data_IF_324091540789
#
_entry.id   IF_324091540789
#
_cell.length_a   1.000
_cell.length_b   1.000
_cell.length_c   1.000
_cell.angle_alpha   90.00
_cell.angle_beta   90.00
_cell.angle_gamma   90.00
#
_symmetry.space_group_name_H-M   'P 1'
#
loop_
_entity.id
_entity.type
_entity.pdbx_description
1 polymer ?
#
# COMPACT_ATOMS: atom_id res chain seq x y z
N UNK A 1 -39.05 -18.16 -18.85
CA UNK A 1 -38.74 -17.51 -17.88
C UNK A 1 -37.37 -17.41 -17.67
N UNK A 2 -36.34 -16.64 -18.04
CA UNK A 2 -35.38 -16.10 -17.91
C UNK A 2 -35.01 -16.11 -17.10
N UNK A 3 -34.53 -17.26 -16.09
CA UNK A 3 -33.69 -16.30 -14.61
C UNK A 3 -32.08 -15.20 -14.81
N UNK A 4 -33.29 -14.09 -14.31
CA UNK A 4 -31.77 -13.11 -14.70
C UNK A 4 -30.60 -13.39 -13.80
N UNK A 5 -29.27 -14.18 -13.88
CA UNK A 5 -28.60 -14.08 -12.91
C UNK A 5 -28.41 -13.12 -11.85
N UNK A 6 -28.32 -13.10 -10.94
CA UNK A 6 -28.05 -12.05 -9.44
C UNK A 6 -26.37 -11.69 -10.51
N UNK A 7 -25.78 -11.09 -10.48
CA UNK A 7 -24.58 -10.72 -10.72
C UNK A 7 -24.55 -11.23 -9.31
N UNK A 8 -23.54 -11.86 -8.80
CA UNK A 8 -22.33 -12.15 -7.67
C UNK A 8 -21.19 -10.78 -7.54
N UNK A 9 -21.20 -9.85 -8.43
CA UNK A 9 -20.33 -8.70 -8.70
C UNK A 9 -21.24 -7.65 -7.86
N UNK A 10 -20.47 -6.97 -6.72
CA UNK A 10 -20.94 -5.50 -6.42
C UNK A 10 -20.55 -4.35 -7.65
N UNK A 11 -21.33 -3.48 -7.28
CA UNK A 11 -20.97 -2.38 -8.32
C UNK A 11 -19.81 -1.32 -7.52
N UNK A 12 -18.45 -1.35 -8.10
CA UNK A 12 -17.48 -0.78 -7.02
C UNK A 12 -17.91 0.77 -6.54
N UNK A 13 -18.41 1.21 -5.43
CA UNK A 13 -18.55 2.64 -4.89
C UNK A 13 -17.13 2.69 -4.19
N UNK A 14 -17.25 4.03 -3.86
CA UNK A 14 -16.23 4.91 -2.67
C UNK A 14 -15.69 3.90 -1.57
N UNK A 15 -16.69 3.32 -0.57
CA UNK A 15 -16.18 2.36 0.05
C UNK A 15 -15.38 1.28 -0.14
N UNK A 16 -15.70 0.38 -1.24
CA UNK A 16 -14.99 -0.46 -1.93
C UNK A 16 -13.40 -0.17 -2.28
N UNK A 17 -13.37 1.25 -2.88
CA UNK A 17 -12.25 1.99 -3.27
C UNK A 17 -11.24 2.38 -2.16
N UNK A 18 -12.10 2.56 -1.13
CA UNK A 18 -11.42 2.87 0.59
C UNK A 18 -10.60 1.59 1.36
N UNK A 19 -11.39 0.83 1.17
CA UNK A 19 -11.14 -0.64 1.42
C UNK A 19 -9.87 -1.04 0.56
N UNK A 20 -10.32 -1.19 -0.93
CA UNK A 20 -8.99 -1.82 -1.49
C UNK A 20 -7.56 -0.88 -1.39
N UNK A 21 -7.99 0.55 -1.14
CA UNK A 21 -6.31 1.19 -0.71
C UNK A 21 -6.03 0.97 0.75
N UNK A 22 -7.05 0.78 1.76
CA UNK A 22 -6.66 0.46 3.08
C UNK A 22 -5.70 -0.69 2.98
N UNK A 23 -6.18 -1.57 2.20
CA UNK A 23 -5.41 -3.21 2.01
C UNK A 23 -4.37 -2.86 1.64
N UNK A 24 -3.97 -2.07 0.54
CA UNK A 24 -2.51 -1.87 -0.55
C UNK A 24 -1.73 -1.27 0.60
N UNK A 25 -1.87 0.08 1.09
CA UNK A 25 -1.25 0.61 1.63
C UNK A 25 -1.06 0.45 3.20
N UNK A 26 -1.60 -0.65 3.85
CA UNK A 26 -1.58 -0.69 5.60
C UNK A 26 -0.94 -2.10 5.31
N UNK A 27 -0.61 -2.85 3.95
CA UNK A 27 -0.13 -4.13 3.88
C UNK A 27 1.83 -4.00 4.55
N UNK A 28 2.25 -4.57 4.74
CA UNK A 28 3.37 -4.93 5.08
C UNK A 28 4.17 -6.05 4.77
N UNK A 29 3.30 -7.59 3.80
CA UNK A 29 3.61 -8.96 3.13
C UNK A 29 2.26 -9.13 2.45
N UNK A 30 2.60 -10.28 1.43
CA UNK A 30 1.54 -10.51 0.56
C UNK A 30 2.38 -11.91 -0.03
N UNK A 31 0.95 -12.44 -0.40
CA UNK A 31 1.49 -13.68 -1.12
C UNK A 31 1.69 -13.02 -2.84
N UNK A 32 3.06 -13.09 -3.80
CA UNK A 32 3.23 -12.97 -4.64
C UNK A 32 2.89 -14.26 -5.65
N UNK A 33 2.16 -14.38 -6.67
CA UNK A 33 1.85 -15.11 -7.47
C UNK A 33 2.71 -14.89 -9.05
N UNK A 34 3.64 -15.66 -9.80
CA UNK A 34 4.24 -15.09 -10.98
C UNK A 34 4.06 -16.79 -11.56
N UNK A 35 4.82 -16.36 -12.61
CA UNK A 35 4.75 -17.50 -13.97
C UNK A 35 5.85 -18.44 -14.30
N UNK A 36 6.29 -19.65 -13.90
CA UNK A 36 7.32 -20.01 -13.37
C UNK A 36 8.00 -20.34 -15.38
N UNK A 37 9.57 -20.02 -15.55
CA UNK A 37 9.56 -19.84 -16.94
C UNK A 37 9.93 -21.62 -17.11
N UNK A 38 9.65 -21.65 -18.93
CA UNK A 38 9.94 -23.23 -19.10
C UNK A 38 8.55 -24.14 -18.55
N UNK A 39 8.18 -24.07 -17.54
CA UNK A 39 6.67 -24.71 -17.29
C UNK A 39 5.41 -24.01 -17.42
N UNK A 40 5.45 -22.64 -17.10
CA UNK A 40 4.54 -21.93 -17.03
C UNK A 40 3.22 -22.19 -15.85
N UNK A 41 3.87 -22.80 -14.75
CA UNK A 41 3.14 -23.16 -13.81
C UNK A 41 2.67 -21.97 -12.89
N UNK A 42 2.28 -21.65 -12.58
CA UNK A 42 2.09 -20.58 -11.38
C UNK A 42 2.69 -21.18 -10.15
N UNK A 43 3.58 -20.26 -9.70
CA UNK A 43 4.62 -20.20 -8.43
C UNK A 43 4.07 -18.96 -7.22
N UNK A 44 4.13 -19.19 -6.42
CA UNK A 44 3.35 -18.11 -4.96
C UNK A 44 4.50 -18.41 -4.03
N UNK A 45 5.14 -17.28 -3.54
CA UNK A 45 5.78 -17.01 -2.59
C UNK A 45 5.59 -15.82 -2.16
N UNK A 46 5.48 -15.71 -0.58
CA UNK A 46 5.46 -14.68 0.16
C UNK A 46 6.77 -13.52 -0.07
N UNK A 47 6.82 -11.87 -0.09
CA UNK A 47 7.38 -10.58 -0.18
C UNK A 47 6.64 -9.85 0.71
N UNK A 48 8.04 -8.99 1.10
CA UNK A 48 7.51 -7.87 1.70
C UNK A 48 6.94 -6.94 1.03
N UNK A 49 6.30 -5.73 1.37
CA UNK A 49 5.96 -5.03 0.79
C UNK A 49 5.77 -3.70 0.85
N UNK A 50 5.62 -2.37 0.41
CA UNK A 50 5.15 -1.14 0.98
C UNK A 50 4.42 -0.61 -0.32
N UNK A 51 4.22 0.87 -1.10
CA UNK A 51 3.74 1.11 -1.51
C UNK A 51 4.44 2.42 -1.95
N UNK A 52 4.63 2.88 -3.39
CA UNK A 52 4.76 4.05 -3.55
C UNK A 52 3.96 5.01 -3.75
N UNK A 53 4.19 6.45 -3.71
CA UNK A 53 3.06 7.35 -3.43
C UNK A 53 1.51 7.84 -4.39
N UNK A 54 1.98 6.81 -5.30
CA UNK A 54 0.76 6.81 -6.61
C UNK A 54 -0.33 5.34 -5.58
N UNK A 55 0.71 4.70 -4.75
CA UNK A 55 -0.20 3.91 -4.30
C UNK A 55 0.26 2.10 -4.80
N UNK A 56 0.92 2.29 -6.03
CA UNK A 56 1.68 0.90 -6.33
C UNK A 56 2.40 0.12 -5.82
N UNK A 57 2.23 -1.24 -5.02
CA UNK A 57 3.07 -1.78 -4.41
C UNK A 57 4.51 -2.20 -4.69
N UNK A 58 5.31 -1.76 -3.86
CA UNK A 58 6.35 -2.09 -4.12
C UNK A 58 7.31 -3.11 -3.55
N UNK A 59 7.77 -4.32 -4.17
CA UNK A 59 8.41 -5.18 -3.49
C UNK A 59 10.29 -5.39 -3.47
N UNK A 60 10.82 -5.85 -2.15
CA UNK A 60 11.94 -5.62 -2.69
C UNK A 60 12.87 -7.05 -2.53
N UNK A 61 13.48 -7.15 -3.81
CA UNK A 61 13.06 -9.23 -3.69
C UNK A 61 15.08 -9.37 -4.19
N UNK A 62 15.78 -10.44 -3.77
CA UNK A 62 16.94 -11.29 -4.07
C UNK A 62 16.65 -11.77 -5.28
N UNK A 63 17.66 -11.29 -6.22
CA UNK A 63 18.26 -11.60 -7.53
C UNK A 63 18.18 -13.30 -7.46
N UNK A 64 18.36 -13.89 -6.53
CA UNK A 64 18.67 -15.66 -6.03
C UNK A 64 17.65 -16.21 -6.29
N UNK A 65 16.48 -15.16 -5.83
CA UNK A 65 15.05 -16.34 -5.37
C UNK A 65 14.22 -16.16 -6.70
N UNK A 66 13.31 -17.46 -6.41
CA UNK A 66 12.70 -18.02 -7.73
C UNK A 66 11.75 -17.44 -8.48
N UNK A 67 11.15 -16.57 -7.70
CA UNK A 67 10.38 -15.38 -8.07
C UNK A 67 10.86 -14.29 -8.61
N UNK A 68 11.98 -13.94 -8.56
CA UNK A 68 12.82 -12.91 -9.82
C UNK A 68 13.22 -13.22 -10.57
N UNK A 69 13.29 -14.48 -10.77
CA UNK A 69 14.04 -15.10 -12.43
C UNK A 69 12.80 -15.31 -13.41
N UNK A 70 11.59 -15.58 -12.21
CA UNK A 70 10.36 -15.71 -12.82
C UNK A 70 9.53 -14.23 -13.80
N UNK A 71 9.80 -13.30 -12.90
CA UNK A 71 9.43 -12.29 -13.06
C UNK A 71 10.12 -11.42 -13.97
N UNK A 72 11.11 -11.77 -14.43
CA UNK A 72 12.43 -11.17 -15.18
C UNK A 72 11.81 -11.56 -16.55
N UNK A 73 11.54 -12.82 -16.91
CA UNK A 73 10.98 -14.03 -17.49
C UNK A 73 9.70 -13.48 -18.36
N UNK A 74 8.70 -12.97 -17.63
CA UNK A 74 7.39 -12.38 -17.36
C UNK A 74 6.90 -11.79 -16.28
N UNK A 75 7.14 -10.53 -16.78
CA UNK A 75 6.67 -9.69 -15.84
C UNK A 75 5.11 -9.61 -15.51
N UNK A 76 4.44 -10.22 -15.56
CA UNK A 76 2.57 -10.38 -15.47
C UNK A 76 2.68 -11.15 -13.68
N UNK A 77 2.11 -10.78 -12.65
CA UNK A 77 2.05 -11.68 -11.29
C UNK A 77 0.84 -11.45 -10.88
N UNK A 78 0.48 -11.71 -9.72
CA UNK A 78 -0.76 -11.80 -9.00
C UNK A 78 -0.09 -11.02 -7.64
N UNK A 79 -0.42 -10.36 -6.60
CA UNK A 79 -0.54 -9.79 -5.40
C UNK A 79 -1.66 -10.28 -4.61
N UNK A 80 -1.85 -11.24 -3.83
CA UNK A 80 -2.78 -10.81 -2.63
C UNK A 80 -2.20 -10.41 -1.37
N UNK A 81 -3.36 -9.57 -0.96
CA UNK A 81 -3.14 -8.70 0.08
C UNK A 81 -4.81 -9.08 1.20
N UNK A 82 -4.24 -8.71 2.60
CA UNK A 82 -5.40 -9.00 3.57
C UNK A 82 -5.01 -9.91 4.28
N UNK A 83 -5.11 -9.89 5.68
CA UNK A 83 -5.11 -11.25 6.33
C UNK A 83 -6.41 -11.66 7.40
N UNK A 84 -6.63 -12.79 7.61
CA UNK A 84 -7.57 -13.48 8.40
C UNK A 84 -7.32 -12.63 9.89
N UNK A 85 -8.24 -12.19 10.41
CA UNK A 85 -8.31 -12.29 12.19
C UNK A 85 -8.70 -13.50 13.00
N UNK A 86 -9.28 -13.47 13.78
CA UNK A 86 -9.87 -14.59 14.61
C UNK A 86 -11.19 -14.75 13.97
N UNK A 87 -11.82 -15.98 14.03
CA UNK A 87 -12.73 -16.52 13.21
C UNK A 87 -12.79 -17.38 11.94
N UNK A 88 -13.75 -16.91 11.23
CA UNK A 88 -13.40 -17.12 9.57
C UNK A 88 -12.70 -16.66 9.00
N UNK A 89 -11.66 -17.06 8.41
CA UNK A 89 -10.71 -16.55 7.53
C UNK A 89 -11.33 -16.18 6.25
N UNK A 90 -12.63 -16.55 5.88
CA UNK A 90 -13.61 -16.19 4.79
C UNK A 90 -14.50 -14.82 4.88
N UNK A 91 -14.20 -14.30 6.04
CA UNK A 91 -14.95 -13.25 6.48
C UNK A 91 -14.23 -12.14 6.27
N UNK A 92 -12.94 -12.08 6.36
CA UNK A 92 -11.82 -11.36 6.45
C UNK A 92 -11.81 -10.08 4.79
N UNK A 93 -11.55 -8.82 4.74
CA UNK A 93 -10.99 -8.17 3.98
C UNK A 93 -9.59 -8.75 3.32
N UNK A 94 -10.28 -9.01 1.79
CA UNK A 94 -8.65 -8.98 1.03
C UNK A 94 -8.80 -8.74 -0.57
N UNK A 95 -7.72 -8.34 -1.29
CA UNK A 95 -7.70 -7.73 -2.61
C UNK A 95 -6.42 -8.71 -3.20
N UNK A 96 -7.13 -8.84 -4.57
CA UNK A 96 -5.91 -9.73 -5.21
C UNK A 96 -5.90 -8.72 -6.28
N UNK A 97 -4.55 -8.39 -6.37
CA UNK A 97 -4.14 -7.18 -7.53
C UNK A 97 -3.10 -8.18 -8.96
N UNK A 98 -4.19 -7.65 -10.03
CA UNK A 98 -2.96 -8.51 -11.28
C UNK A 98 -2.53 -7.16 -11.94
N UNK A 99 -1.11 -7.48 -11.87
CA UNK A 99 -0.13 -6.41 -11.67
C UNK A 99 1.25 -6.84 -13.37
N UNK A 100 1.76 -5.97 -13.55
CA UNK A 100 3.06 -6.19 -14.75
C UNK A 100 4.11 -5.66 -13.71
N UNK A 101 5.47 -6.46 -13.35
CA UNK A 101 6.56 -5.46 -12.51
C UNK A 101 7.48 -5.51 -13.22
N UNK A 102 7.78 -3.67 -12.74
CA UNK A 102 8.66 -3.43 -13.41
C UNK A 102 9.86 -2.98 -12.71
N UNK A 103 11.22 -3.62 -12.83
CA UNK A 103 12.13 -3.45 -11.84
C UNK A 103 12.46 -2.24 -12.52
N UNK A 104 12.99 -1.79 -10.98
CA UNK A 104 13.68 -0.40 -11.15
C UNK A 104 15.38 -0.43 -11.06
N UNK A 105 15.29 0.63 -12.11
CA UNK A 105 16.75 0.66 -11.79
C UNK A 105 18.11 0.91 -11.14
N UNK A 106 18.87 0.42 -10.22
CA UNK A 106 19.31 0.94 -9.15
C UNK A 106 20.29 2.41 -9.12
N UNK A 107 19.86 3.31 -8.22
CA UNK A 107 20.09 4.81 -8.47
C UNK A 107 19.36 5.65 -9.85
N UNK A 108 18.17 5.56 -9.95
CA UNK A 108 17.08 5.88 -10.89
C UNK A 108 16.64 6.79 -9.73
N UNK A 109 15.71 8.10 -10.04
CA UNK A 109 15.06 8.61 -9.06
C UNK A 109 13.72 8.28 -8.56
N UNK A 110 13.32 6.98 -9.40
CA UNK A 110 12.14 6.26 -8.88
C UNK A 110 12.21 4.92 -8.14
N UNK A 111 13.84 4.85 -8.21
CA UNK A 111 14.63 3.40 -7.77
C UNK A 111 14.83 4.37 -6.00
N UNK A 112 15.35 5.33 -5.82
CA UNK A 112 16.05 6.33 -4.78
C UNK A 112 14.50 6.35 -3.90
N UNK A 113 13.26 6.94 -4.50
CA UNK A 113 12.06 6.96 -4.13
C UNK A 113 11.65 5.48 -3.40
N UNK A 114 11.42 5.03 -4.43
CA UNK A 114 11.21 3.51 -4.10
C UNK A 114 11.78 2.83 -2.64
N UNK A 115 13.12 2.68 -2.71
CA UNK A 115 14.16 2.41 -1.49
C UNK A 115 13.77 3.06 -0.35
N UNK A 116 13.70 4.31 -0.17
CA UNK A 116 13.41 5.43 0.46
C UNK A 116 11.81 4.90 1.33
N UNK A 117 10.68 4.95 0.75
CA UNK A 117 9.27 4.50 0.91
C UNK A 117 9.42 2.88 1.66
N UNK A 118 10.20 2.48 1.23
CA UNK A 118 9.99 0.95 1.08
C UNK A 118 10.76 0.29 2.77
N UNK A 119 11.89 1.48 2.94
CA UNK A 119 12.45 1.37 4.28
C UNK A 119 11.99 2.25 4.87
N UNK A 120 11.07 3.01 4.97
CA UNK A 120 10.16 3.38 5.73
C UNK A 120 9.13 2.57 6.72
N UNK A 121 8.47 2.01 5.82
CA UNK A 121 7.54 1.04 6.01
C UNK A 121 8.30 -0.38 6.52
N UNK A 122 9.56 -0.63 6.24
CA UNK A 122 10.35 -1.99 6.82
C UNK A 122 11.18 -1.55 6.95
N UNK A 123 11.79 -1.30 8.43
CA UNK A 123 13.30 -0.74 8.49
C UNK A 123 14.22 -1.58 8.76
N UNK A 124 13.73 -2.94 9.10
CA UNK A 124 14.28 -4.24 8.83
C UNK A 124 15.27 -4.21 7.82
N UNK A 125 14.55 -4.40 7.12
CA UNK A 125 15.13 -4.43 5.39
C UNK A 125 16.53 -3.76 5.28
N UNK A 126 16.73 -2.72 6.13
CA UNK A 126 18.18 -2.11 5.46
C UNK A 126 19.85 -3.10 5.90
N UNK A 127 19.02 -3.81 6.68
CA UNK A 127 19.85 -5.08 6.24
C UNK A 127 20.20 -5.57 5.00
N UNK A 128 19.62 -5.33 4.36
CA UNK A 128 19.86 -6.31 2.95
C UNK A 128 19.50 -5.50 1.51
N UNK A 129 18.68 -3.98 1.92
CA UNK A 129 18.42 -3.23 0.74
C UNK A 129 19.88 -3.14 -0.24
N UNK A 130 20.94 -2.74 0.93
CA UNK A 130 22.01 -2.34 0.21
C UNK A 130 22.97 -3.24 -0.68
N UNK A 131 23.05 -4.77 -0.52
CA UNK A 131 23.61 -5.82 -0.62
C UNK A 131 23.31 -5.85 -2.34
N UNK A 132 23.58 -5.78 -2.99
CA UNK A 132 24.00 -5.83 -5.00
C UNK A 132 23.39 -6.94 -5.36
N UNK A 133 22.60 -7.98 -4.37
CA UNK A 133 21.87 -8.98 -5.09
C UNK A 133 20.31 -8.74 -4.63
N UNK A 134 20.16 -7.31 -4.26
CA UNK A 134 18.59 -6.99 -3.72
C UNK A 134 18.18 -5.97 -5.05
N UNK A 135 16.94 -6.16 -5.51
CA UNK A 135 15.98 -4.99 -6.39
C UNK A 135 14.75 -4.80 -6.83
N UNK A 136 14.35 -3.70 -6.25
CA UNK A 136 13.31 -2.96 -5.84
C UNK A 136 12.09 -3.41 -7.57
N UNK A 137 11.49 -3.98 -7.22
CA UNK A 137 9.98 -3.80 -8.61
C UNK A 137 9.06 -2.80 -7.89
N UNK A 138 8.67 -2.40 -8.75
CA UNK A 138 7.47 -1.81 -8.60
C UNK A 138 6.06 -2.57 -9.21
N UNK A 139 5.46 -2.87 -8.93
CA UNK A 139 4.10 -3.44 -9.42
C UNK A 139 2.82 -2.78 -9.63
N UNK A 140 2.73 -2.88 -11.03
CA UNK A 140 2.32 -1.79 -12.06
C UNK A 140 0.42 -2.62 -11.57
N UNK A 141 -0.32 -2.30 -11.13
CA UNK A 141 -1.74 -3.00 -11.14
C UNK A 141 -2.48 -2.41 -12.39
N UNK A 142 -3.21 -3.32 -13.11
CA UNK A 142 -4.28 -3.28 -14.01
C UNK A 142 -5.82 -3.43 -13.73
N UNK A 143 -5.88 -4.19 -12.49
CA UNK A 143 -6.79 -4.43 -12.03
C UNK A 143 -7.03 -5.29 -10.95
N UNK A 144 -7.87 -5.39 -10.09
CA UNK A 144 -7.98 -5.99 -8.90
C UNK A 144 -9.11 -6.69 -8.40
N UNK A 145 -9.25 -7.93 -7.67
CA UNK A 145 -10.21 -8.71 -7.60
C UNK A 145 -10.21 -8.51 -5.57
N UNK A 146 -11.77 -7.67 -5.22
CA UNK A 146 -11.68 -7.09 -3.69
C UNK A 146 -12.81 -8.13 -3.31
N UNK A 147 -12.42 -8.67 -2.48
CA UNK A 147 -13.71 -9.43 -1.12
C UNK A 147 -13.70 -8.92 0.32
N UNK A 148 -14.69 -7.90 -0.08
CA UNK A 148 -14.93 -7.00 1.52
C UNK A 148 -15.16 -8.03 2.62
N UNK A 149 -15.31 -9.34 2.86
CA UNK A 149 -16.14 -9.93 3.16
C UNK A 149 -17.44 -11.12 2.38
N UNK A 150 -17.88 -11.66 3.71
CA UNK A 150 -19.19 -12.31 2.99
C UNK A 150 -19.81 -11.76 1.71
N UNK A 151 -20.45 -11.90 0.53
CA UNK A 151 -21.59 -11.53 -0.09
C UNK A 151 -21.22 -9.99 -0.71
N UNK A 152 -19.50 -9.53 -0.46
CA UNK A 152 -19.10 -8.28 -1.03
C UNK A 152 -17.51 -8.36 -1.76
N UNK A 153 -18.11 -8.98 -2.94
CA UNK A 153 -17.01 -8.77 -3.99
C UNK A 153 -16.91 -7.17 -4.94
N UNK A 154 -15.83 -6.97 -5.39
CA UNK A 154 -15.67 -5.85 -5.96
C UNK A 154 -14.96 -6.29 -7.38
N UNK A 155 -15.04 -5.59 -8.44
CA UNK A 155 -13.70 -5.85 -9.35
C UNK A 155 -13.61 -4.26 -9.22
N UNK A 156 -12.11 -3.62 -9.49
CA UNK A 156 -11.76 -2.52 -9.53
C UNK A 156 -10.87 -2.76 -10.67
N UNK A 157 -10.74 -1.28 -11.45
CA UNK A 157 -9.30 -0.93 -12.59
C UNK A 157 -8.24 -0.38 -11.90
N UNK A 158 -7.44 0.13 -12.76
CA UNK A 158 -6.29 0.77 -12.51
C UNK A 158 -6.58 2.12 -11.67
N UNK A 159 -7.75 2.55 -12.49
CA UNK A 159 -8.29 4.30 -12.27
C UNK A 159 -8.90 4.63 -10.03
N UNK A 160 -8.99 3.43 -9.90
CA UNK A 160 -9.75 3.06 -8.46
C UNK A 160 -8.30 2.73 -7.57
N UNK A 161 -7.13 2.61 -8.16
CA UNK A 161 -6.03 1.59 -7.63
C UNK A 161 -4.69 2.65 -7.34
N UNK A 162 -4.46 3.09 -8.25
CA UNK A 162 -3.62 4.42 -8.31
C UNK A 162 -3.88 6.09 -8.77
N UNK A 163 -3.81 6.76 -7.19
CA UNK A 163 -3.54 7.99 -7.74
C UNK A 163 -2.68 9.28 -8.82
N UNK A 164 -3.29 9.62 -9.41
CA UNK A 164 -2.62 9.78 -10.77
C UNK A 164 -2.94 12.17 -10.58
N UNK A 165 -2.19 12.13 -11.43
CA UNK A 165 -1.66 13.91 -11.32
C UNK A 165 -0.64 14.51 -10.71
N UNK A 166 -0.12 15.46 -10.87
CA UNK A 166 0.55 16.79 -10.75
C UNK A 166 1.14 16.77 -9.32
N UNK A 167 0.04 16.21 -8.39
CA UNK A 167 0.10 16.48 -7.16
C UNK A 167 1.25 15.20 -6.02
N UNK A 168 1.16 13.98 -6.90
CA UNK A 168 2.38 12.84 -7.01
C UNK A 168 3.44 13.55 -6.55
N UNK A 169 4.10 13.71 -7.59
CA UNK A 169 5.47 14.43 -8.14
C UNK A 169 5.77 15.45 -7.29
N UNK A 170 4.68 16.03 -6.88
CA UNK A 170 4.74 17.71 -6.02
C UNK A 170 5.02 17.23 -4.28
N UNK A 171 4.19 15.81 -4.11
CA UNK A 171 4.52 15.55 -2.90
C UNK A 171 5.79 15.01 -2.38
N UNK A 172 6.25 13.68 -3.78
CA UNK A 172 7.69 13.47 -3.57
C UNK A 172 8.84 13.74 -3.31
N UNK A 173 8.60 15.00 -3.83
CA UNK A 173 10.04 16.05 -3.70
C UNK A 173 9.89 16.61 -2.20
N UNK A 174 8.67 16.57 -1.25
CA UNK A 174 8.53 17.15 0.22
C UNK A 174 8.95 16.46 1.23
N UNK A 175 8.18 15.22 0.58
CA UNK A 175 7.45 14.00 1.62
C UNK A 175 8.37 13.74 3.08
N UNK A 176 9.92 12.86 2.76
CA UNK A 176 10.79 12.69 3.61
C UNK A 176 10.73 13.66 4.57
N UNK A 177 11.26 14.83 4.37
CA UNK A 177 11.12 15.89 5.17
C UNK A 177 10.15 16.32 5.82
N UNK A 178 8.71 16.17 5.29
CA UNK A 178 7.37 16.33 6.48
C UNK A 178 7.51 15.57 7.17
N UNK A 179 7.57 13.85 6.95
CA UNK A 179 7.76 12.73 7.74
C UNK A 179 8.65 12.72 8.89
N UNK A 180 10.21 12.99 8.83
CA UNK A 180 11.14 13.48 9.40
C UNK A 180 11.01 14.77 10.60
N UNK A 181 10.24 15.74 10.07
CA UNK A 181 9.64 16.57 11.25
C UNK A 181 8.41 16.35 11.52
N UNK A 182 7.77 15.58 11.35
CA UNK A 182 6.75 14.98 11.93
C UNK A 182 7.00 13.87 13.42
N UNK A 183 7.59 12.55 12.60
CA UNK A 183 8.55 12.13 13.44
C UNK A 183 9.30 12.57 14.66
N UNK A 184 9.84 13.44 14.13
CA UNK A 184 10.50 14.01 15.65
C UNK A 184 10.28 15.13 16.68
N UNK A 185 9.18 15.80 15.60
CA UNK A 185 8.47 16.69 16.78
C UNK A 185 7.11 16.70 16.99
N UNK A 186 6.16 15.79 16.50
CA UNK A 186 4.88 15.65 16.64
C UNK A 186 4.33 14.59 16.83
N UNK A 187 4.89 13.34 17.77
CA UNK A 187 4.42 12.02 17.84
C UNK A 187 3.31 12.21 18.32
N UNK A 188 3.01 12.98 19.67
CA UNK A 188 1.37 13.29 20.16
C UNK A 188 0.33 13.40 18.99
N UNK A 189 0.81 14.55 18.21
CA UNK A 189 -0.12 14.63 17.23
C UNK A 189 -0.41 13.02 16.01
N UNK A 190 0.34 12.08 15.98
CA UNK A 190 0.41 11.19 15.13
C UNK A 190 -0.16 10.24 15.98
N UNK A 191 0.10 9.76 17.11
CA UNK A 191 -0.82 9.11 18.12
C UNK A 191 -2.52 9.89 18.23
N UNK A 192 -2.97 10.68 17.96
CA UNK A 192 -3.92 11.06 17.78
C UNK A 192 -4.78 10.57 16.39
N UNK A 193 -3.74 10.82 15.41
CA UNK A 193 -4.06 10.26 13.88
C UNK A 193 -4.39 8.82 14.20
N UNK A 194 -3.67 8.32 14.43
CA UNK A 194 -3.70 6.73 14.54
C UNK A 194 -5.20 6.08 15.51
N UNK A 195 -5.19 6.69 16.52
CA UNK A 195 -6.17 5.78 17.98
C UNK A 195 -7.66 6.79 17.29
N UNK A 196 -7.72 8.14 17.07
CA UNK A 196 -8.66 8.65 16.52
C UNK A 196 -9.51 8.40 15.17
N UNK A 197 -8.87 8.40 13.94
CA UNK A 197 -9.16 8.45 12.88
C UNK A 197 -8.70 6.96 12.15
N UNK A 198 -7.52 6.21 12.46
CA UNK A 198 -7.02 4.82 12.50
C UNK A 198 -7.74 3.68 13.50
N UNK A 199 -8.28 4.50 14.45
CA UNK A 199 -8.92 3.19 14.96
C UNK A 199 -8.15 2.37 15.42
N UNK A 200 -6.87 2.33 15.60
CA UNK A 200 -5.78 1.35 15.90
C UNK A 200 -5.65 1.80 17.73
N UNK A 201 -4.91 0.55 18.04
CA UNK A 201 -4.92 0.89 19.59
C UNK A 201 -3.24 0.77 19.65
N UNK A 202 -2.76 0.63 21.13
CA UNK A 202 -1.37 1.17 20.99
C UNK A 202 -0.51 1.98 20.86
N UNK A 203 0.09 2.24 21.74
CA UNK A 203 0.99 3.26 21.47
C UNK A 203 2.43 3.14 20.55
N UNK A 204 3.65 4.67 20.46
CA UNK A 204 4.45 4.36 19.43
C UNK A 204 4.43 4.20 17.99
N UNK A 205 3.18 5.00 17.34
CA UNK A 205 3.00 5.07 16.44
C UNK A 205 3.58 6.25 15.35
N UNK A 206 4.60 5.54 14.19
CA UNK A 206 5.31 6.43 13.57
C UNK A 206 4.45 7.09 12.06
N UNK A 207 4.75 7.89 11.29
CA UNK A 207 4.33 8.23 10.21
C UNK A 207 5.03 7.35 8.76
N UNK A 208 4.82 6.73 8.23
CA UNK A 208 5.95 6.09 7.22
C UNK A 208 5.40 6.26 6.03
N UNK A 209 4.70 6.66 5.59
CA UNK A 209 4.05 7.69 4.19
C UNK A 209 3.32 8.99 4.33
N UNK A 210 3.24 9.66 3.02
CA UNK A 210 2.03 10.44 2.66
C UNK A 210 2.17 9.81 1.56
N UNK A 211 0.47 10.55 0.66
CA UNK A 211 0.19 10.25 0.17
C UNK A 211 -0.74 11.81 -0.32
N UNK A 212 -1.74 11.61 -1.59
CA UNK A 212 -2.78 12.30 -1.82
C UNK A 212 -4.35 12.37 -0.92
N UNK A 213 -3.98 11.14 -0.97
CA UNK A 213 -5.44 10.57 -0.03
C UNK A 213 -5.29 10.54 1.24
N UNK A 214 -4.34 10.76 1.57
CA UNK A 214 -3.53 10.10 3.18
C UNK A 214 -2.27 9.85 3.88
N UNK A 215 -2.04 9.58 4.81
CA UNK A 215 -1.22 9.06 5.24
C UNK A 215 -1.20 7.42 6.02
N UNK A 216 0.15 6.85 5.91
CA UNK A 216 0.47 5.86 6.56
C UNK A 216 1.03 5.78 7.95
N UNK A 217 0.93 4.89 8.67
CA UNK A 217 1.34 4.53 10.41
C UNK A 217 1.45 3.82 10.27
N UNK A 218 2.61 3.51 11.22
CA UNK A 218 2.91 2.18 11.71
C UNK A 218 3.58 2.54 13.17
N UNK A 219 3.46 1.05 13.52
CA UNK A 219 4.14 1.04 15.06
C UNK A 219 4.40 -0.89 15.53
N UNK A 220 5.06 -0.94 16.31
CA UNK A 220 5.77 -2.55 16.44
C UNK A 220 4.56 -3.82 16.26
N UNK A 221 3.80 -3.27 16.69
CA UNK A 221 2.43 -4.39 16.59
C UNK A 221 1.53 -4.04 15.41
N UNK A 222 1.95 -3.00 14.82
CA UNK A 222 0.71 -2.66 13.51
C UNK A 222 0.82 -1.75 12.60
N UNK A 223 0.26 -1.29 11.94
CA UNK A 223 0.24 -0.82 10.53
C UNK A 223 -1.09 -0.04 10.63
N UNK A 224 -1.30 0.48 10.56
CA UNK A 224 -2.80 1.63 9.59
C UNK A 224 -2.82 2.90 8.73
N UNK A 225 -4.06 3.03 8.19
CA UNK A 225 -4.03 4.19 6.71
C UNK A 225 -5.27 4.79 7.52
N UNK A 226 -4.79 5.93 7.26
CA UNK A 226 -5.35 7.42 7.86
C UNK A 226 -5.78 7.79 6.69
N UNK A 227 -7.15 8.08 6.56
CA UNK A 227 -7.30 9.20 4.93
C UNK A 227 -7.79 10.86 5.63
N UNK A 228 -7.47 11.53 4.54
CA UNK A 228 -7.57 12.68 4.46
C UNK A 228 -8.93 13.45 4.33
N UNK A 229 -9.95 14.19 4.69
CA UNK A 229 -11.03 14.62 4.53
C UNK A 229 -11.41 14.71 3.35
N UNK A 230 -10.58 15.30 2.33
CA UNK A 230 -10.19 15.14 1.28
C UNK A 230 -8.60 14.87 0.45
N UNK A 231 -9.01 14.23 -0.63
CA UNK A 231 -7.82 14.22 -1.19
C UNK A 231 -6.92 16.07 -1.50
N UNK A 232 -5.71 15.46 -1.21
CA UNK A 232 -4.62 16.95 -1.70
C UNK A 232 -4.91 16.90 -3.52
N UNK A 233 -5.16 18.25 -3.40
CA UNK A 233 -5.21 18.54 -4.97
C UNK A 233 -3.29 19.13 -4.96
N UNK A 234 -2.53 19.63 -3.95
CA UNK A 234 -1.19 20.12 -4.21
C UNK A 234 -0.65 19.80 -2.68
N UNK A 235 0.68 19.61 -3.41
CA UNK A 235 1.78 19.35 -1.89
C UNK A 235 1.20 20.69 -0.47
N UNK A 236 1.43 21.58 -0.71
CA UNK A 236 1.54 22.92 -0.38
C UNK A 236 0.21 22.57 0.93
N UNK A 237 -1.02 21.86 0.47
CA UNK A 237 -2.25 21.57 1.23
C UNK A 237 -1.49 20.81 2.97
N UNK A 238 -1.04 19.65 2.88
CA UNK A 238 -0.67 18.39 3.89
C UNK A 238 -0.61 18.96 4.93
N UNK A 239 0.03 20.15 5.46
CA UNK A 239 0.62 20.72 6.35
C UNK A 239 -0.88 21.55 7.44
N UNK A 240 -1.49 21.72 6.11
CA UNK A 240 -2.84 22.49 7.16
C UNK A 240 -4.08 21.76 7.09
N UNK A 241 -3.86 20.40 6.10
CA UNK A 241 -4.61 19.26 6.23
C UNK A 241 -4.71 18.21 7.61
N UNK A 242 -3.31 18.48 7.97
CA UNK A 242 -2.74 17.96 9.10
C UNK A 242 -2.99 18.54 10.65
N UNK A 243 -2.91 20.03 10.73
CA UNK A 243 -2.98 20.62 11.48
C UNK A 243 -4.43 20.53 12.01
N UNK A 244 -5.57 21.15 10.92
CA UNK A 244 -7.19 20.62 11.22
C UNK A 244 -7.30 19.13 11.70
N UNK A 245 -7.10 18.31 11.23
CA UNK A 245 -7.04 16.48 11.86
C UNK A 245 -6.31 16.64 13.33
N UNK A 246 -5.69 17.63 13.63
CA UNK A 246 -4.92 17.05 15.25
C UNK A 246 -6.04 18.33 16.02
N UNK A 247 -6.32 18.98 15.80
CA UNK A 247 -7.32 19.99 16.32
C UNK A 247 -8.73 19.03 16.09
N UNK A 248 -9.26 18.47 15.47
CA UNK A 248 -10.34 17.71 15.17
C UNK A 248 -10.27 16.83 16.22
N UNK A 249 -9.40 16.12 16.05
CA UNK A 249 -9.47 14.58 17.09
C UNK A 249 -8.92 15.16 18.92
N UNK A 250 -8.60 15.75 18.70
CA UNK A 250 -8.47 16.49 20.14
C UNK A 250 -9.43 17.26 20.67
N UNK A 251 -10.16 17.53 20.04
CA UNK A 251 -11.77 18.35 20.52
C UNK A 251 -12.78 17.03 20.46
N UNK A 252 -12.45 15.78 20.21
CA UNK A 252 -13.34 14.44 20.49
C UNK A 252 -13.12 12.80 21.02
N UNK A 253 -11.46 13.47 22.06
CA UNK A 253 -11.22 13.02 22.94
C UNK A 253 -11.25 13.65 24.05
#
# INVERSE_FOLDING_TARGET
MTETRKDVIRETDAEAVRLAKTLIRSARFGALAVIEPGTGAPLASRVGTATDIDGAPLILVSMLAAHTGALLADPRCSLLLGEPGKGDPLAHPRITLACQALRLDRGSAEHLRAERRYLNSNPKAKLYAGLGDFSIFRLEPERASLNGGFGKAYLLDRADLITSGPVVEELAAGEQSALDHMNADHRDAIAIYAHHFGRAEGDGWIATGFDPDGMDLASADGACRVFFPQPLTAARELRAVLIEMAKAGRAAG
#
